data_IF_465806804695
#
_entry.id   IF_465806804695
#
_cell.length_a   1.000
_cell.length_b   1.000
_cell.length_c   1.000
_cell.angle_alpha   90.00
_cell.angle_beta   90.00
_cell.angle_gamma   90.00
#
_symmetry.space_group_name_H-M   'P 1'
#
loop_
_entity.id
_entity.type
_entity.pdbx_description
1 polymer ?
#
# COMPACT_ATOMS: atom_id res chain seq x y z
N UNK A 1 -49.88 -14.29 34.90
CA UNK A 1 -49.52 -14.28 33.40
C UNK A 1 -49.52 -15.80 33.14
N UNK A 2 -50.83 -16.44 32.54
CA UNK A 2 -50.28 -17.98 32.21
C UNK A 2 -49.52 -18.01 31.38
N UNK A 3 -49.29 -19.87 31.52
CA UNK A 3 -48.37 -20.62 31.05
C UNK A 3 -48.22 -20.55 29.26
N UNK A 4 -49.43 -20.49 28.94
CA UNK A 4 -49.88 -20.44 27.53
C UNK A 4 -49.61 -18.83 26.48
N UNK A 5 -50.03 -18.06 27.95
CA UNK A 5 -49.61 -16.49 26.79
C UNK A 5 -48.02 -16.35 26.99
N UNK A 6 -46.95 -16.59 27.70
CA UNK A 6 -45.72 -16.70 27.37
C UNK A 6 -45.37 -17.41 26.45
N UNK A 7 -46.12 -18.88 26.18
CA UNK A 7 -45.42 -19.45 25.46
C UNK A 7 -45.93 -19.01 23.86
N UNK A 8 -46.95 -18.09 23.85
CA UNK A 8 -47.23 -17.39 22.42
C UNK A 8 -45.72 -16.06 21.98
N UNK A 9 -45.81 -15.50 23.51
CA UNK A 9 -45.19 -14.56 23.55
C UNK A 9 -43.64 -14.74 23.01
N UNK A 10 -42.79 -16.22 23.34
CA UNK A 10 -41.26 -16.80 23.09
C UNK A 10 -41.99 -16.86 21.38
N UNK A 11 -42.81 -17.14 21.01
CA UNK A 11 -42.99 -17.71 19.63
C UNK A 11 -42.80 -16.67 18.73
N UNK A 12 -43.76 -15.35 18.83
CA UNK A 12 -43.58 -14.11 18.38
C UNK A 12 -42.39 -13.79 18.26
N UNK A 13 -41.48 -13.20 19.72
CA UNK A 13 -40.17 -12.50 19.96
C UNK A 13 -38.93 -13.58 18.69
N UNK A 14 -39.08 -15.13 18.85
CA UNK A 14 -38.18 -15.91 18.07
C UNK A 14 -38.90 -15.73 16.51
N UNK A 15 -39.59 -15.57 16.37
CA UNK A 15 -39.95 -15.19 14.86
C UNK A 15 -39.35 -13.73 14.44
N UNK A 16 -39.59 -12.88 15.07
CA UNK A 16 -39.23 -11.04 14.63
C UNK A 16 -37.60 -11.20 14.71
N UNK A 17 -37.10 -11.77 15.47
CA UNK A 17 -35.30 -12.14 15.66
C UNK A 17 -34.91 -12.76 14.93
N UNK A 18 -35.50 -13.59 14.54
CA UNK A 18 -35.19 -14.56 12.74
C UNK A 18 -35.48 -13.91 11.25
N UNK A 19 -36.68 -13.20 11.24
CA UNK A 19 -37.05 -12.03 10.11
C UNK A 19 -35.94 -10.73 10.34
N UNK A 20 -35.48 -10.25 11.41
CA UNK A 20 -34.45 -9.43 11.22
C UNK A 20 -33.27 -9.63 10.78
N UNK A 21 -32.23 -11.15 11.44
CA UNK A 21 -31.71 -11.26 11.52
C UNK A 21 -31.11 -11.95 9.65
N UNK A 22 -32.21 -12.13 9.12
CA UNK A 22 -32.18 -12.71 7.56
C UNK A 22 -32.39 -11.76 6.84
N UNK A 23 -32.58 -10.52 7.36
CA UNK A 23 -32.51 -9.01 6.56
C UNK A 23 -31.13 -8.26 6.83
N UNK A 24 -30.68 -8.96 8.43
CA UNK A 24 -29.67 -7.32 8.27
C UNK A 24 -28.12 -8.29 7.46
N UNK A 25 -27.95 -9.79 7.89
CA UNK A 25 -27.14 -10.77 7.10
C UNK A 25 -26.45 -10.22 6.48
N UNK A 26 -27.23 -10.01 5.16
CA UNK A 26 -26.97 -9.73 4.04
C UNK A 26 -26.45 -8.35 3.87
N UNK A 27 -27.18 -7.55 4.13
CA UNK A 27 -25.97 -6.12 4.62
C UNK A 27 -25.43 -6.22 4.97
N UNK A 28 -25.05 -6.74 5.90
CA UNK A 28 -23.37 -6.66 6.53
C UNK A 28 -22.68 -7.26 5.73
N UNK A 29 -22.50 -8.58 5.49
CA UNK A 29 -21.60 -9.18 4.17
C UNK A 29 -21.75 -8.13 2.99
N UNK A 30 -22.69 -7.64 2.22
CA UNK A 30 -22.13 -6.29 1.27
C UNK A 30 -21.65 -4.97 1.36
N UNK A 31 -21.86 -4.70 2.91
CA UNK A 31 -21.17 -3.05 3.49
C UNK A 31 -19.56 -3.64 3.18
N UNK A 32 -19.07 -5.10 4.69
CA UNK A 32 -17.85 -5.54 4.33
C UNK A 32 -17.39 -5.63 3.22
N UNK A 33 -18.30 -6.34 2.17
CA UNK A 33 -17.54 -6.69 1.01
C UNK A 33 -17.05 -5.28 0.03
N UNK A 34 -17.71 -4.57 -0.08
CA UNK A 34 -17.72 -3.00 -0.54
C UNK A 34 -16.85 -2.46 -0.17
N UNK A 35 -16.43 -2.37 1.46
CA UNK A 35 -15.11 -2.00 1.85
C UNK A 35 -13.97 -2.74 1.75
N UNK A 36 -13.85 -4.11 2.09
CA UNK A 36 -12.81 -4.22 1.67
C UNK A 36 -12.20 -4.17 0.24
N UNK A 37 -13.51 -4.49 -0.58
CA UNK A 37 -13.16 -3.83 -2.72
C UNK A 37 -12.09 -2.74 -2.40
N UNK A 38 -13.10 -1.46 -2.17
CA UNK A 38 -12.28 0.01 -1.74
C UNK A 38 -10.94 -0.17 -1.46
N UNK A 39 -10.74 -0.58 -0.20
CA UNK A 39 -9.15 -0.82 0.08
C UNK A 39 -8.38 -1.46 -0.31
N UNK A 40 -8.73 -2.81 -0.92
CA UNK A 40 -7.78 -3.34 -1.77
C UNK A 40 -7.54 -2.25 -3.01
N UNK A 41 -8.61 -1.77 -4.23
CA UNK A 41 -8.38 -1.44 -4.56
C UNK A 41 -7.41 0.02 -4.92
N UNK A 42 -7.94 0.90 -3.47
CA UNK A 42 -6.55 1.69 -2.98
C UNK A 42 -5.06 1.35 -2.98
N UNK A 43 -4.78 0.49 -1.99
CA UNK A 43 -3.94 -0.24 -1.84
C UNK A 43 -2.89 -0.67 -3.26
N UNK A 44 -3.80 -1.56 -3.74
CA UNK A 44 -3.27 -1.93 -5.02
C UNK A 44 -2.83 -0.64 -5.75
N UNK A 45 -3.88 0.39 -6.22
CA UNK A 45 -3.61 1.39 -7.14
C UNK A 45 -2.00 2.00 -6.81
N UNK A 46 -1.96 2.21 -5.07
CA UNK A 46 -0.60 2.92 -4.38
C UNK A 46 0.70 2.06 -4.94
N UNK A 47 0.54 0.62 -4.67
CA UNK A 47 1.48 -0.42 -4.78
C UNK A 47 1.47 0.11 -6.69
N UNK A 48 1.08 -0.20 -7.07
CA UNK A 48 1.27 -0.44 -8.70
C UNK A 48 1.86 1.03 -9.02
N UNK A 49 1.58 2.74 -8.27
CA UNK A 49 2.19 3.52 -9.01
C UNK A 49 3.77 3.48 -8.67
N UNK A 50 3.83 3.12 -7.12
CA UNK A 50 5.48 2.82 -6.59
C UNK A 50 6.12 2.13 -7.66
N UNK A 51 5.18 1.03 -7.76
CA UNK A 51 5.52 -0.52 -8.65
C UNK A 51 6.54 0.44 -10.07
N UNK A 52 5.80 1.20 -10.66
CA UNK A 52 6.10 1.82 -11.89
C UNK A 52 7.31 2.63 -11.81
N UNK A 53 6.97 4.06 -11.19
CA UNK A 53 8.14 4.58 -10.84
C UNK A 53 9.54 3.69 -10.38
N UNK A 54 9.48 2.97 -9.63
CA UNK A 54 10.40 1.72 -9.39
C UNK A 54 11.38 1.61 -10.75
N UNK A 55 10.22 0.79 -11.44
CA UNK A 55 10.57 0.18 -12.72
C UNK A 55 11.40 1.39 -13.82
N UNK A 56 10.55 2.79 -13.89
CA UNK A 56 10.87 3.94 -14.45
C UNK A 56 12.28 3.88 -14.11
N UNK A 57 12.80 4.47 -13.31
CA UNK A 57 14.36 4.93 -12.13
C UNK A 57 15.50 3.39 -12.68
N UNK A 58 14.94 2.40 -12.52
CA UNK A 58 15.39 1.58 -12.81
C UNK A 58 16.18 1.34 -14.54
N UNK A 59 15.23 1.67 -14.83
CA UNK A 59 15.26 1.71 -16.67
C UNK A 59 16.00 2.82 -17.42
N UNK A 60 15.89 3.94 -16.48
CA UNK A 60 16.90 4.81 -16.87
C UNK A 60 18.36 4.88 -16.52
N UNK A 61 18.41 4.10 -15.20
CA UNK A 61 19.95 3.67 -14.61
C UNK A 61 20.34 2.56 -16.12
N UNK A 62 19.56 1.97 -16.42
CA UNK A 62 20.45 0.72 -17.63
C UNK A 62 19.96 1.75 -18.66
N UNK A 63 19.69 2.52 -18.96
CA UNK A 63 20.20 3.15 -20.16
C UNK A 63 21.51 4.32 -20.14
N UNK A 64 21.62 4.65 -19.01
CA UNK A 64 23.01 5.53 -18.44
C UNK A 64 23.68 4.76 -18.63
N UNK A 65 23.57 3.51 -18.13
CA UNK A 65 24.75 2.09 -18.31
C UNK A 65 25.12 1.57 -19.82
N UNK A 66 24.16 1.58 -20.60
CA UNK A 66 24.34 1.61 -21.95
C UNK A 66 24.81 2.44 -22.75
N UNK A 67 25.01 3.56 -22.47
CA UNK A 67 25.09 4.69 -23.06
C UNK A 67 26.93 5.06 -22.71
N UNK A 68 27.31 4.84 -21.21
CA UNK A 68 28.13 4.67 -21.08
C UNK A 68 29.52 3.85 -21.45
N UNK A 69 29.10 2.91 -21.36
CA UNK A 69 29.74 1.19 -22.35
C UNK A 69 29.99 1.53 -23.62
N UNK A 70 28.64 2.27 -24.42
CA UNK A 70 28.64 2.48 -25.98
C UNK A 70 29.80 3.79 -26.03
N UNK A 71 29.74 4.82 -25.37
CA UNK A 71 30.93 5.69 -25.63
C UNK A 71 32.30 5.22 -25.20
N UNK A 72 32.49 4.25 -24.10
CA UNK A 72 33.82 3.80 -23.78
C UNK A 72 34.51 2.84 -24.92
N UNK A 73 33.71 2.27 -26.12
CA UNK A 73 33.49 1.51 -27.14
C UNK A 73 34.35 2.28 -27.74
N UNK A 74 34.03 3.71 -28.08
CA UNK A 74 33.77 4.62 -29.11
C UNK A 74 35.47 5.70 -28.80
N UNK A 75 36.05 5.00 -29.94
CA UNK A 75 37.58 5.89 -30.24
C UNK A 75 37.39 7.36 -30.26
N UNK A 76 36.46 7.94 -30.51
CA UNK A 76 35.45 9.57 -30.63
C UNK A 76 35.62 10.28 -29.66
N UNK A 77 35.68 9.83 -27.82
CA UNK A 77 35.79 10.28 -26.84
C UNK A 77 36.53 11.20 -26.60
N UNK A 78 37.69 11.13 -27.03
CA UNK A 78 39.05 11.96 -26.70
C UNK A 78 39.33 12.85 -27.79
N UNK A 79 38.10 13.02 -28.40
CA UNK A 79 38.33 14.29 -29.49
C UNK A 79 37.56 15.54 -29.94
N UNK A 80 36.85 15.65 -28.41
CA UNK A 80 36.42 16.32 -28.15
C UNK A 80 36.22 16.86 -26.29
N UNK A 81 36.18 18.02 -25.66
CA UNK A 81 36.32 18.15 -24.19
C UNK A 81 34.77 18.21 -23.93
N UNK A 82 33.95 18.62 -24.83
CA UNK A 82 32.15 18.24 -24.68
C UNK A 82 31.74 16.77 -24.68
N UNK A 83 32.55 15.97 -25.54
CA UNK A 83 32.11 14.34 -25.30
C UNK A 83 33.07 14.00 -23.91
N UNK A 84 34.12 14.37 -23.74
CA UNK A 84 34.68 14.01 -22.36
C UNK A 84 34.05 14.53 -21.18
N UNK A 85 33.37 15.98 -21.20
CA UNK A 85 32.61 16.16 -19.85
C UNK A 85 31.20 15.90 -19.76
N UNK A 86 30.60 15.28 -21.17
CA UNK A 86 29.69 14.01 -20.82
C UNK A 86 29.94 12.76 -20.26
N UNK A 87 30.45 12.40 -20.89
CA UNK A 87 30.90 10.66 -20.54
C UNK A 87 31.47 10.89 -18.61
N UNK A 88 32.08 11.93 -18.34
CA UNK A 88 32.02 12.31 -16.72
C UNK A 88 31.04 12.61 -16.22
N UNK A 89 30.56 13.38 -16.54
CA UNK A 89 28.90 13.57 -15.61
C UNK A 89 27.91 12.24 -16.05
N UNK A 90 27.83 11.73 -16.88
CA UNK A 90 27.22 10.20 -16.74
C UNK A 90 27.21 9.36 -15.76
N UNK A 91 28.92 9.15 -15.42
CA UNK A 91 29.13 8.23 -14.69
C UNK A 91 29.20 8.40 -13.75
N UNK A 92 29.31 9.98 -12.79
CA UNK A 92 29.38 10.15 -11.86
C UNK A 92 27.63 10.37 -11.44
N UNK A 93 26.80 10.67 -12.53
CA UNK A 93 25.15 10.35 -12.49
C UNK A 93 25.11 9.28 -11.84
N UNK A 94 25.81 7.85 -12.65
CA UNK A 94 25.47 6.46 -12.44
C UNK A 94 25.75 5.96 -11.47
N UNK A 95 26.86 6.60 -10.94
CA UNK A 95 27.84 5.63 -9.58
C UNK A 95 26.96 6.60 -8.50
N UNK A 96 26.61 7.57 -8.54
CA UNK A 96 25.41 8.27 -7.23
C UNK A 96 24.03 7.15 -7.20
N UNK A 97 23.11 7.38 -8.74
CA UNK A 97 21.99 6.33 -8.61
C UNK A 97 22.32 4.69 -7.99
N UNK A 98 23.75 4.37 -8.49
CA UNK A 98 23.85 3.02 -7.54
C UNK A 98 24.08 3.23 -6.28
N UNK A 99 24.87 4.14 -5.68
CA UNK A 99 25.08 4.60 -4.61
C UNK A 99 23.85 4.45 -3.44
N UNK A 100 23.03 5.15 -4.17
CA UNK A 100 21.58 5.49 -3.37
C UNK A 100 20.79 3.73 -3.21
N UNK A 101 20.61 3.04 -4.46
CA UNK A 101 20.17 2.20 -4.82
C UNK A 101 20.88 0.68 -3.78
N UNK A 102 22.10 1.03 -3.50
CA UNK A 102 22.97 -0.15 -2.51
C UNK A 102 22.80 0.12 -1.29
N UNK A 103 22.02 1.57 -1.09
CA UNK A 103 21.83 1.72 0.37
C UNK A 103 20.27 1.77 0.78
N UNK A 104 19.65 1.46 -0.38
CA UNK A 104 18.18 1.17 -0.59
C UNK A 104 18.01 -0.65 -0.24
N UNK A 105 19.07 -1.07 -0.49
CA UNK A 105 19.05 -3.03 -0.13
C UNK A 105 19.59 -3.20 1.23
N UNK A 106 20.15 -2.13 1.88
CA UNK A 106 20.80 -2.00 2.96
C UNK A 106 19.63 -1.94 3.69
N UNK A 107 18.66 -0.60 3.93
CA UNK A 107 17.38 -0.18 4.01
C UNK A 107 16.20 -1.41 3.94
N UNK A 108 16.11 -2.17 3.12
CA UNK A 108 15.07 -3.40 3.46
C UNK A 108 15.48 -4.09 4.22
N UNK A 109 16.41 -4.18 5.20
CA UNK A 109 16.74 -4.72 6.43
C UNK A 109 16.25 -4.12 7.47
N UNK A 110 16.15 -2.59 7.59
CA UNK A 110 15.54 -1.49 8.43
C UNK A 110 13.74 -1.65 8.07
N UNK A 111 13.14 -1.57 7.20
CA UNK A 111 11.63 -1.73 6.92
C UNK A 111 10.61 -2.99 7.26
N UNK A 112 11.09 -4.39 6.95
CA UNK A 112 10.39 -4.94 8.13
C UNK A 112 9.95 -4.59 9.46
N UNK A 113 10.30 -3.57 9.87
CA UNK A 113 9.92 -3.46 11.19
C UNK A 113 9.21 -2.26 11.66
N UNK A 114 8.61 -2.04 10.68
CA UNK A 114 8.19 -0.52 10.38
C UNK A 114 6.31 0.10 9.97
N UNK A 115 6.03 -1.45 8.90
CA UNK A 115 4.48 -1.41 8.17
C UNK A 115 3.87 -1.77 9.11
N UNK A 116 4.23 -2.21 10.55
CA UNK A 116 3.09 -2.79 11.64
C UNK A 116 2.74 -1.69 12.66
N UNK A 117 3.25 -0.53 12.51
CA UNK A 117 3.06 0.19 13.97
C UNK A 117 2.48 1.22 13.31
N UNK A 118 2.53 1.54 12.24
CA UNK A 118 1.66 2.99 11.22
C UNK A 118 -0.10 2.55 11.07
N UNK A 119 -0.56 1.36 11.32
CA UNK A 119 -1.51 0.75 11.16
C UNK A 119 -2.43 0.99 12.31
N UNK A 120 -1.63 0.86 13.90
CA UNK A 120 -2.35 0.78 14.88
C UNK A 120 -2.79 2.40 15.37
N UNK A 121 -2.16 3.26 14.94
CA UNK A 121 -2.27 4.54 14.98
C UNK A 121 -3.22 5.05 14.36
N UNK A 122 -3.79 4.63 13.10
CA UNK A 122 -5.18 5.18 12.31
C UNK A 122 -6.34 4.91 13.01
N UNK A 123 -6.27 3.56 14.24
CA UNK A 123 -7.31 2.71 13.96
C UNK A 123 -8.11 3.63 15.61
N UNK A 124 -6.41 3.32 16.93
CA UNK A 124 -7.27 4.01 17.64
C UNK A 124 -7.84 5.36 17.62
N UNK A 125 -7.94 6.27 16.62
CA UNK A 125 -9.10 8.05 16.52
C UNK A 125 -10.03 7.47 16.26
N UNK A 126 -10.70 6.21 15.54
CA UNK A 126 -12.23 5.85 15.39
C UNK A 126 -13.14 5.61 16.61
N UNK A 127 -12.43 5.32 17.90
CA UNK A 127 -13.55 4.75 19.07
C UNK A 127 -14.66 5.99 19.40
N UNK A 128 -15.86 6.08 19.35
CA UNK A 128 -16.23 7.02 19.56
C UNK A 128 -16.51 6.70 21.29
N UNK A 129 -16.65 7.59 22.11
CA UNK A 129 -16.86 8.12 23.60
C UNK A 129 -17.88 7.58 23.73
N UNK A 130 -18.40 6.46 24.30
CA UNK A 130 -19.86 6.17 24.82
C UNK A 130 -19.59 6.75 26.26
N UNK A 131 -20.95 8.27 26.12
CA UNK A 131 -21.19 8.72 27.61
C UNK A 131 -21.88 7.58 28.19
N UNK A 132 -21.21 7.18 29.42
CA UNK A 132 -21.57 5.95 30.35
C UNK A 132 -22.28 7.35 31.36
N UNK A 133 -23.41 7.48 31.14
CA UNK A 133 -24.15 8.10 32.49
C UNK A 133 -24.96 6.74 32.73
N UNK A 134 -24.33 6.76 34.55
CA UNK A 134 -25.24 5.86 35.40
C UNK A 134 -26.23 6.79 36.23
N UNK A 135 -27.37 5.92 36.57
CA UNK A 135 -28.48 6.90 37.00
C UNK A 135 -28.16 7.15 38.53
#
# INVERSE_FOLDING_TARGET
>A
INENIKKILKGLVKNQVKKQVSRILPRIEESVNATLKAKVQTRSSQSSRTSYAIAADLSEMELKKILIEKMEGNKSIQRSDEQRNLYKALVEAYEADKAILDSYGDSTILKRRREDDDQLALHLKRQPRVQANLP
#
